data_IF_110227740028
#
_entry.id   IF_110227740028
#
_cell.length_a   1.000
_cell.length_b   1.000
_cell.length_c   1.000
_cell.angle_alpha   90.00
_cell.angle_beta   90.00
_cell.angle_gamma   90.00
#
_symmetry.space_group_name_H-M   'P 1'
#
loop_
_entity.id
_entity.type
_entity.pdbx_description
1 polymer ?
#
# COMPACT_ATOMS: atom_id res chain seq x y z
N UNK A 1 34.62 8.02 9.66
CA UNK A 1 33.12 7.78 8.98
C UNK A 1 32.05 8.74 9.11
N UNK A 2 31.61 9.01 7.49
CA UNK A 2 31.10 9.77 6.70
C UNK A 2 29.79 9.79 7.43
N UNK A 3 28.97 10.50 8.48
CA UNK A 3 27.74 10.82 8.69
C UNK A 3 26.82 10.74 7.18
N UNK A 4 26.12 9.73 6.90
CA UNK A 4 25.26 9.45 5.67
C UNK A 4 24.33 10.51 5.72
N UNK A 5 23.86 11.38 5.22
CA UNK A 5 22.72 12.20 4.95
C UNK A 5 21.86 11.93 5.19
N UNK A 6 20.44 12.67 5.99
CA UNK A 6 19.38 12.16 5.98
C UNK A 6 18.38 11.45 5.07
N UNK A 7 18.80 12.42 3.69
CA UNK A 7 18.06 12.34 2.42
C UNK A 7 18.45 11.16 1.81
N UNK A 8 19.70 10.45 2.03
CA UNK A 8 20.82 8.70 2.05
C UNK A 8 19.82 7.60 2.77
N UNK A 9 19.78 7.84 3.56
CA UNK A 9 18.46 7.29 4.72
C UNK A 9 17.36 6.75 4.35
N UNK A 10 16.88 7.86 3.82
CA UNK A 10 15.61 7.35 3.73
C UNK A 10 15.27 7.23 2.25
N UNK A 11 16.25 7.65 1.15
CA UNK A 11 16.02 7.08 -0.08
C UNK A 11 16.27 5.21 -0.20
N UNK A 12 17.46 4.64 0.93
CA UNK A 12 17.63 3.85 1.20
C UNK A 12 16.43 3.01 1.69
N UNK A 13 15.76 3.37 2.90
CA UNK A 13 14.38 2.71 3.48
C UNK A 13 13.42 2.55 2.14
N UNK A 14 13.31 3.70 1.54
CA UNK A 14 12.15 3.70 0.41
C UNK A 14 12.10 2.52 -0.45
N UNK A 15 13.82 2.56 -0.80
CA UNK A 15 14.18 1.20 -1.82
C UNK A 15 13.62 -0.04 -1.52
N UNK A 16 14.13 -0.18 0.01
CA UNK A 16 14.39 -1.28 0.67
C UNK A 16 12.80 -1.57 0.48
N UNK A 17 12.15 -0.91 1.18
CA UNK A 17 10.29 -1.16 1.11
C UNK A 17 10.10 -1.67 -0.26
N UNK A 18 10.45 -0.68 -1.53
CA UNK A 18 9.57 -0.99 -2.77
C UNK A 18 10.28 -2.62 -3.36
N UNK A 19 11.87 -2.93 -2.98
CA UNK A 19 11.94 -4.33 -3.31
C UNK A 19 11.16 -4.92 -2.64
N UNK A 20 11.07 -5.25 -1.18
CA UNK A 20 10.18 -5.99 -0.56
C UNK A 20 8.96 -6.62 -1.14
N UNK A 21 8.72 -5.41 -1.11
CA UNK A 21 6.78 -4.98 -1.92
C UNK A 21 6.53 -5.55 -3.39
N UNK A 22 7.87 -5.29 -4.29
CA UNK A 22 7.84 -6.05 -5.68
C UNK A 22 8.25 -7.30 -5.61
N UNK A 23 9.19 -8.11 -4.85
CA UNK A 23 9.04 -9.20 -4.36
C UNK A 23 7.66 -9.82 -4.25
N UNK A 24 6.86 -9.56 -3.40
CA UNK A 24 5.63 -9.92 -2.50
C UNK A 24 4.32 -9.77 -3.63
N UNK A 25 4.50 -8.90 -4.85
CA UNK A 25 3.63 -8.66 -5.50
C UNK A 25 3.56 -8.61 -6.87
N UNK A 26 4.79 -8.13 -7.25
CA UNK A 26 5.06 -8.40 -8.69
C UNK A 26 5.47 -10.00 -9.48
N UNK A 27 4.60 -10.49 -10.66
CA UNK A 27 4.97 -11.47 -11.55
C UNK A 27 7.05 -11.25 -11.46
N UNK A 28 6.94 -10.23 -12.11
CA UNK A 28 8.24 -9.73 -12.63
C UNK A 28 8.75 -8.35 -12.10
N UNK A 29 9.62 -8.63 -11.05
CA UNK A 29 10.35 -7.69 -10.36
C UNK A 29 11.54 -7.29 -11.32
N UNK A 30 12.35 -5.75 -10.76
CA UNK A 30 13.81 -5.72 -11.38
C UNK A 30 14.39 -5.98 -10.16
N UNK A 31 15.87 -6.56 -10.76
CA UNK A 31 17.11 -6.44 -10.13
C UNK A 31 17.81 -5.76 -9.30
N UNK A 32 18.37 -6.30 -8.03
CA UNK A 32 18.42 -5.66 -6.90
C UNK A 32 19.95 -4.50 -7.43
N UNK A 33 20.33 -4.55 -8.92
CA UNK A 33 21.37 -4.45 -9.07
C UNK A 33 21.06 -2.96 -10.21
N UNK A 34 19.43 -2.93 -10.56
CA UNK A 34 18.51 -1.83 -11.07
C UNK A 34 18.03 -0.98 -10.23
N UNK A 35 17.64 -1.39 -9.16
CA UNK A 35 17.31 -0.62 -7.84
C UNK A 35 18.58 0.19 -7.22
N UNK A 36 19.46 -0.20 -7.24
CA UNK A 36 20.61 0.19 -7.03
C UNK A 36 21.85 1.19 -7.76
N UNK A 37 21.54 1.39 -8.78
CA UNK A 37 21.56 2.28 -10.53
C UNK A 37 20.25 3.28 -10.11
N UNK A 38 18.78 3.20 -10.25
CA UNK A 38 17.96 3.73 -9.88
C UNK A 38 17.86 5.25 -8.75
N UNK A 39 18.70 4.29 -7.90
CA UNK A 39 19.50 5.54 -6.37
C UNK A 39 20.16 5.81 -6.02
N UNK A 40 21.27 5.60 -7.05
CA UNK A 40 22.85 6.37 -7.32
C UNK A 40 23.50 5.59 -6.03
N UNK A 41 22.86 4.81 -5.54
CA UNK A 41 23.58 3.51 -3.83
C UNK A 41 24.45 1.98 -4.57
N UNK A 42 25.16 1.90 -3.74
CA UNK A 42 25.58 0.43 -4.01
C UNK A 42 24.52 -0.23 -3.91
N UNK A 43 24.47 -1.69 -4.30
CA UNK A 43 24.04 -2.81 -4.37
C UNK A 43 23.72 -3.53 -2.77
N UNK A 44 25.03 -3.05 -2.09
CA UNK A 44 25.11 -4.14 -0.53
C UNK A 44 24.13 -2.86 0.17
N UNK A 45 24.20 -1.82 0.29
CA UNK A 45 23.22 -0.52 0.83
C UNK A 45 21.68 -1.09 0.40
N UNK A 46 20.80 -1.27 -0.92
CA UNK A 46 19.90 -1.80 -1.01
C UNK A 46 19.36 -3.41 -0.36
N UNK A 47 20.71 -4.37 -0.66
CA UNK A 47 20.35 -5.27 -0.14
C UNK A 47 20.27 -5.20 1.66
N UNK A 48 21.13 -4.80 2.56
CA UNK A 48 21.06 -4.02 3.99
C UNK A 48 19.50 -3.72 3.93
N UNK A 49 19.71 -2.51 3.19
CA UNK A 49 17.46 -1.83 3.30
C UNK A 49 16.75 -2.79 3.76
N UNK A 50 16.72 -3.77 2.45
CA UNK A 50 16.02 -4.81 2.01
C UNK A 50 15.98 -5.57 3.75
N UNK A 51 16.98 -6.49 4.34
CA UNK A 51 16.78 -7.05 5.36
C UNK A 51 16.05 -6.61 6.37
N UNK A 52 16.78 -4.67 6.63
CA UNK A 52 16.37 -4.30 7.84
C UNK A 52 14.64 -3.69 7.59
N UNK A 53 14.31 -3.73 6.28
CA UNK A 53 12.65 -3.94 6.63
C UNK A 53 12.03 -4.89 6.69
N UNK A 54 12.53 -6.33 6.45
CA UNK A 54 11.73 -6.97 6.61
C UNK A 54 12.27 -7.97 8.61
N UNK A 55 13.36 -7.15 8.33
CA UNK A 55 13.80 -7.53 10.46
C UNK A 55 12.69 -6.63 11.45
N UNK A 56 12.45 -5.20 10.84
CA UNK A 56 11.30 -4.35 11.16
C UNK A 56 10.17 -5.03 11.48
N UNK A 57 9.69 -5.29 10.33
CA UNK A 57 8.22 -6.20 10.15
C UNK A 57 7.94 -6.99 10.80
N UNK A 58 9.05 -8.05 11.49
CA UNK A 58 9.42 -9.35 12.39
C UNK A 58 8.99 -10.64 11.00
N UNK A 59 8.97 -10.14 9.89
CA UNK A 59 8.71 -11.20 8.56
C UNK A 59 7.06 -11.35 8.20
N UNK A 60 6.14 -10.15 8.71
CA UNK A 60 5.06 -10.19 8.66
C UNK A 60 4.23 -9.49 7.25
N UNK A 61 4.88 -9.67 6.28
CA UNK A 61 4.22 -9.20 4.87
C UNK A 61 3.44 -9.83 4.21
N UNK A 62 2.34 -10.84 5.29
CA UNK A 62 1.11 -10.88 4.59
C UNK A 62 0.05 -10.31 5.18
N UNK A 63 -0.36 -9.51 4.53
CA UNK A 63 -1.30 -8.84 5.22
C UNK A 63 -2.75 -8.54 3.76
N UNK A 64 -3.95 -8.09 4.22
CA UNK A 64 -4.77 -7.84 3.33
C UNK A 64 -4.93 -6.60 2.78
N UNK A 65 -4.66 -6.22 1.72
CA UNK A 65 -4.88 -4.87 0.89
C UNK A 65 -6.60 -4.21 1.37
N UNK A 66 -6.26 -2.85 1.24
CA UNK A 66 -7.51 -2.14 1.37
C UNK A 66 -8.72 -2.12 -0.15
N UNK A 67 -8.06 -2.58 -1.33
CA UNK A 67 -8.29 -3.04 -2.70
C UNK A 67 -8.87 -3.97 -2.59
N UNK A 68 -8.63 -5.51 -2.02
CA UNK A 68 -9.26 -6.72 -1.78
C UNK A 68 -10.54 -6.65 -1.19
N UNK A 69 -10.45 -5.96 -0.06
CA UNK A 69 -11.21 -5.69 0.43
C UNK A 69 -12.81 -4.56 -0.13
N UNK A 70 -12.42 -3.55 -1.09
CA UNK A 70 -13.26 -2.74 -2.01
C UNK A 70 -13.74 -3.76 -2.73
N UNK A 71 -13.06 -4.83 -3.50
CA UNK A 71 -13.32 -6.17 -4.03
C UNK A 71 -14.83 -7.03 -3.58
N UNK A 72 -14.21 -7.47 -2.12
CA UNK A 72 -15.59 -8.64 -1.52
C UNK A 72 -16.77 -7.30 -1.26
N UNK A 73 -16.45 -6.32 -1.02
CA UNK A 73 -17.97 -5.39 -0.41
C UNK A 73 -18.49 -5.26 -1.56
N UNK A 74 -18.02 -4.63 -3.10
CA UNK A 74 -18.73 -4.48 -4.32
C UNK A 74 -19.40 -5.80 -4.79
N UNK A 75 -18.64 -6.79 -4.56
CA UNK A 75 -18.85 -8.28 -5.03
C UNK A 75 -20.14 -8.27 -4.54
N UNK A 76 -20.00 -8.60 -3.02
CA UNK A 76 -21.25 -8.80 -1.69
C UNK A 76 -22.39 -8.56 -2.04
N UNK A 77 -21.91 -6.75 -2.31
CA UNK A 77 -23.39 -5.91 -2.29
C UNK A 77 -23.71 -5.79 -3.90
N UNK A 78 -23.01 -6.28 -4.74
CA UNK A 78 -23.64 -5.66 -6.00
C UNK A 78 -23.35 -4.90 -6.27
N UNK A 79 -22.56 -3.68 -6.09
CA UNK A 79 -22.26 -2.43 -6.67
C UNK A 79 -21.16 -2.67 -7.87
N UNK A 80 -21.89 -1.48 -8.27
CA UNK A 80 -20.61 -1.40 -9.75
C UNK A 80 -19.77 0.14 -9.45
N UNK A 81 -19.35 -0.07 -8.50
CA UNK A 81 -17.98 0.86 -7.79
C UNK A 81 -16.88 0.47 -7.68
N UNK A 82 -16.62 -0.37 -7.85
CA UNK A 82 -15.10 -1.16 -7.51
C UNK A 82 -13.87 -0.28 -8.45
N UNK A 83 -14.47 0.41 -9.76
CA UNK A 83 -13.30 1.34 -10.47
C UNK A 83 -13.25 2.48 -9.99
N UNK A 84 -14.19 2.95 -9.41
CA UNK A 84 -14.09 5.00 -8.56
C UNK A 84 -13.58 4.62 -7.01
N UNK A 85 -13.75 3.47 -6.42
CA UNK A 85 -13.42 3.04 -4.75
C UNK A 85 -11.99 2.98 -4.53
N UNK A 86 -11.34 1.97 -6.24
CA UNK A 86 -10.55 1.71 -5.89
C UNK A 86 -9.18 3.09 -6.46
N UNK A 87 -9.83 3.79 -7.22
CA UNK A 87 -8.83 5.10 -7.67
C UNK A 87 -8.85 6.07 -6.26
N UNK A 88 -10.01 6.11 -5.51
CA UNK A 88 -9.76 6.98 -4.14
C UNK A 88 -9.06 6.15 -3.02
N UNK A 89 -8.75 5.10 -3.37
CA UNK A 89 -7.95 3.89 -2.17
C UNK A 89 -6.56 4.49 -2.50
N UNK A 90 -6.46 4.73 -4.24
CA UNK A 90 -4.84 4.86 -4.27
C UNK A 90 -4.54 6.23 -3.77
N UNK A 91 -5.33 7.28 -4.15
CA UNK A 91 -5.04 8.41 -3.37
C UNK A 91 -4.92 8.69 -1.65
N UNK A 92 -5.90 7.74 -1.76
CA UNK A 92 -5.79 7.71 0.14
C UNK A 92 -4.61 6.95 0.71
N UNK A 93 -3.92 6.53 -0.19
CA UNK A 93 -2.73 5.82 0.70
C UNK A 93 -1.37 6.72 0.57
N UNK A 94 -1.52 7.90 -0.37
CA UNK A 94 -0.81 8.77 -0.40
C UNK A 94 -0.59 9.70 1.05
N UNK A 95 -1.91 9.50 1.98
CA UNK A 95 -1.91 10.68 3.11
C UNK A 95 -1.28 9.86 4.44
N UNK A 96 -0.27 10.20 4.97
CA UNK A 96 0.10 9.60 5.70
C UNK A 96 -1.08 9.25 7.30
N UNK A 97 -2.22 10.21 7.35
CA UNK A 97 -3.58 9.92 8.17
C UNK A 97 -3.99 8.46 7.71
N UNK A 98 -3.83 8.02 6.63
CA UNK A 98 -4.55 6.78 6.72
C UNK A 98 -3.72 5.60 7.14
N UNK A 99 -2.43 5.80 7.36
CA UNK A 99 -1.65 4.70 7.70
C UNK A 99 -2.03 4.13 8.88
N UNK A 100 -2.47 4.40 10.14
CA UNK A 100 -2.97 3.71 11.26
C UNK A 100 -4.24 3.07 11.20
N UNK A 101 -4.96 3.50 9.99
CA UNK A 101 -6.48 3.25 9.53
C UNK A 101 -6.45 1.42 9.10
N UNK A 102 -7.35 1.12 9.68
CA UNK A 102 -7.37 -1.18 9.19
C UNK A 102 -7.65 -0.82 7.84
N UNK A 103 -6.98 -1.22 7.05
CA UNK A 103 -7.39 -1.77 5.33
C UNK A 103 -9.00 -1.79 5.32
N UNK A 104 -9.82 -2.60 6.16
CA UNK A 104 -10.97 -3.18 6.33
C UNK A 104 -12.04 -1.55 6.03
N UNK A 105 -11.68 -0.61 7.31
CA UNK A 105 -12.14 0.40 6.93
C UNK A 105 -11.79 1.82 6.16
N UNK A 106 -10.68 1.66 5.88
CA UNK A 106 -10.30 2.26 4.24
C UNK A 106 -11.02 1.91 3.13
N UNK A 107 -11.20 0.46 3.00
CA UNK A 107 -12.05 0.44 2.17
C UNK A 107 -13.54 0.49 2.00
N UNK A 108 -14.11 1.09 3.19
CA UNK A 108 -15.84 0.68 3.19
C UNK A 108 -15.88 2.76 3.19
N UNK A 109 -14.96 3.04 3.56
CA UNK A 109 -14.85 4.62 3.28
C UNK A 109 -14.68 4.85 1.72
N UNK A 110 -14.10 4.50 0.75
CA UNK A 110 -13.31 4.79 -0.39
C UNK A 110 -14.69 3.96 -1.51
N UNK A 111 -15.28 2.77 -0.52
CA UNK A 111 -16.81 2.40 -1.30
C UNK A 111 -17.84 3.66 -1.60
N UNK A 112 -18.29 4.41 0.11
CA UNK A 112 -18.89 5.47 0.64
C UNK A 112 -18.72 6.26 -0.83
N UNK A 113 -17.17 6.73 -0.21
CA UNK A 113 -17.32 8.26 -1.05
C UNK A 113 -17.62 8.10 -2.85
N UNK A 114 -17.34 6.62 -3.62
CA UNK A 114 -17.70 6.38 -4.34
C UNK A 114 -18.54 6.95 -5.09
N UNK A 115 -19.72 5.76 -3.75
CA UNK A 115 -21.30 6.02 -3.67
C UNK A 115 -21.29 7.24 -3.78
N UNK A 116 -21.32 8.15 -3.20
CA UNK A 116 -21.76 9.52 -2.84
C UNK A 116 -21.21 10.24 -4.32
N UNK A 117 -20.31 9.96 -4.95
CA UNK A 117 -19.73 11.15 -6.34
C UNK A 117 -20.92 10.17 -7.28
N UNK A 118 -21.62 9.13 -7.54
CA UNK A 118 -21.74 8.27 -8.39
C UNK A 118 -23.33 8.23 -8.01
N UNK A 119 -24.41 9.13 -6.94
CA UNK A 119 -25.31 8.70 -6.15
C UNK A 119 -26.16 7.72 -6.39
N UNK A 120 -25.49 6.52 -6.17
CA UNK A 120 -25.64 5.34 -5.83
C UNK A 120 -25.81 5.39 -4.53
N UNK A 121 -27.09 4.28 -4.19
CA UNK A 121 -27.84 3.78 -2.53
C UNK A 121 -26.95 2.64 -2.15
N UNK A 122 -26.51 3.02 -1.25
CA UNK A 122 -25.60 2.14 -0.58
C UNK A 122 -26.32 1.08 1.01
N UNK A 123 -26.68 -0.12 1.09
CA UNK A 123 -26.56 -0.56 1.90
C UNK A 123 -26.31 -0.13 2.92
N UNK A 124 -27.21 -0.26 4.58
CA UNK A 124 -27.08 0.62 5.50
C UNK A 124 -26.01 -0.36 6.29
N UNK A 125 -25.65 -1.79 5.90
CA UNK A 125 -25.17 -3.03 6.22
C UNK A 125 -23.30 -2.68 6.52
N UNK A 126 -23.33 -1.70 5.99
CA UNK A 126 -21.77 -1.29 4.91
C UNK A 126 -21.43 0.25 6.30
N UNK A 127 -22.47 0.48 6.72
CA UNK A 127 -21.82 1.47 7.61
C UNK A 127 -21.87 0.96 8.62
N UNK A 128 -22.11 -0.29 9.22
CA UNK A 128 -21.87 -0.72 10.60
C UNK A 128 -20.46 -2.00 10.67
N UNK A 129 -19.81 -1.13 9.63
CA UNK A 129 -18.60 -2.31 9.95
C UNK A 129 -17.35 -0.84 10.11
N UNK A 130 -17.64 -0.05 10.44
CA UNK A 130 -17.25 1.34 10.91
C UNK A 130 -17.18 1.29 12.21
N UNK A 131 -18.30 1.27 12.59
CA UNK A 131 -18.60 0.75 14.56
C UNK A 131 -17.50 -0.08 15.22
#
# INVERSE_FOLDING_TARGET
MNSISIKEHLQLAIIGCATVAAKYEEVQQWSVLEYAKYCYSEHVHVLRAEKDVLRTLNFEITGPHSISFIQRYTQYFKINLNRLAKKICEAAIYDYNTCHTKPSEIAVVCVCLAAALEKVEIPEKLYKIIK
#
